data_IF_737752139966
#
_entry.id   IF_737752139966
#
_cell.length_a   1.000
_cell.length_b   1.000
_cell.length_c   1.000
_cell.angle_alpha   90.00
_cell.angle_beta   90.00
_cell.angle_gamma   90.00
#
_symmetry.space_group_name_H-M   'P 1'
#
loop_
_entity.id
_entity.type
_entity.pdbx_description
1 polymer ?
#
# COMPACT_ATOMS: atom_id res chain seq x y z
N UNK A 1 12.57 -66.89 5.17
CA UNK A 1 12.85 -65.68 5.99
C UNK A 1 13.55 -65.37 4.90
N UNK A 2 13.10 -64.04 4.82
CA UNK A 2 14.22 -62.75 4.13
C UNK A 2 13.09 -61.55 4.20
N UNK A 3 13.45 -60.63 5.14
CA UNK A 3 13.42 -58.71 5.53
C UNK A 3 13.70 -58.37 4.50
N UNK A 4 12.95 -57.12 4.58
CA UNK A 4 13.13 -55.55 4.34
C UNK A 4 13.92 -54.95 2.99
N UNK A 5 13.69 -53.93 2.44
CA UNK A 5 12.63 -52.87 3.47
C UNK A 5 12.06 -52.05 2.23
N UNK A 6 10.80 -51.32 2.37
CA UNK A 6 10.84 -49.99 2.87
C UNK A 6 10.97 -48.62 1.85
N UNK A 7 9.70 -48.60 1.32
CA UNK A 7 10.16 -47.33 0.43
C UNK A 7 9.08 -46.19 0.87
N UNK A 8 9.36 -45.66 1.62
CA UNK A 8 8.74 -44.03 2.17
C UNK A 8 9.86 -43.03 2.11
N UNK A 9 9.45 -41.96 1.60
CA UNK A 9 9.72 -40.76 1.58
C UNK A 9 10.41 -40.40 0.13
N UNK A 10 9.46 -39.34 -0.90
CA UNK A 10 10.20 -38.25 -1.87
C UNK A 10 9.14 -37.10 -2.28
N UNK A 11 8.28 -36.97 -1.32
CA UNK A 11 7.14 -36.04 -2.00
C UNK A 11 6.81 -34.86 -0.92
N UNK A 12 7.68 -34.59 -0.15
CA UNK A 12 7.70 -33.18 0.98
C UNK A 12 8.68 -32.69 0.72
N UNK A 13 9.11 -31.90 -0.73
CA UNK A 13 10.36 -30.42 -0.30
C UNK A 13 10.20 -29.80 -1.61
N UNK A 14 8.64 -28.92 -2.24
CA UNK A 14 8.45 -28.29 -3.21
C UNK A 14 7.21 -27.46 -3.30
N UNK A 15 6.99 -26.57 -1.76
CA UNK A 15 6.08 -25.85 -2.07
C UNK A 15 5.95 -24.73 -0.85
N UNK A 16 7.59 -24.39 -1.25
CA UNK A 16 7.79 -23.08 -0.48
C UNK A 16 8.02 -21.49 -1.20
N UNK A 17 8.60 -22.09 -2.39
CA UNK A 17 9.02 -21.16 -3.45
C UNK A 17 7.96 -20.00 -4.26
N UNK A 18 6.62 -20.87 -4.71
CA UNK A 18 5.74 -19.57 -5.11
C UNK A 18 4.65 -18.70 -4.46
N UNK A 19 4.66 -18.89 -3.04
CA UNK A 19 3.90 -16.94 -2.22
C UNK A 19 4.95 -16.12 -2.46
N UNK A 20 5.93 -15.92 -2.43
CA UNK A 20 7.01 -15.24 -2.44
C UNK A 20 6.86 -14.26 -3.56
N UNK A 21 6.64 -15.17 -4.98
CA UNK A 21 6.86 -13.95 -5.81
C UNK A 21 5.48 -13.20 -6.52
N UNK A 22 4.12 -13.54 -5.83
CA UNK A 22 3.00 -13.10 -5.98
C UNK A 22 3.30 -11.58 -5.10
N UNK A 23 3.78 -11.61 -3.69
CA UNK A 23 4.11 -10.17 -3.29
C UNK A 23 4.99 -9.53 -3.62
N UNK A 24 5.74 -9.92 -4.43
CA UNK A 24 6.76 -9.03 -4.83
C UNK A 24 6.02 -7.88 -5.84
N UNK A 25 5.47 -8.50 -6.75
CA UNK A 25 4.54 -7.60 -8.15
C UNK A 25 3.85 -6.81 -7.81
N UNK A 26 2.78 -7.14 -6.92
CA UNK A 26 1.94 -6.13 -5.84
C UNK A 26 2.75 -4.98 -5.37
N UNK A 27 3.69 -4.99 -4.75
CA UNK A 27 4.49 -3.59 -4.22
C UNK A 27 5.16 -3.18 -5.84
N UNK A 28 5.33 -3.58 -6.93
CA UNK A 28 6.05 -2.87 -7.77
C UNK A 28 4.74 -2.04 -8.57
N UNK A 29 3.28 -2.66 -8.72
CA UNK A 29 2.43 -2.32 -9.50
C UNK A 29 2.17 -1.01 -8.40
N UNK A 30 1.77 -1.66 -7.44
CA UNK A 30 1.15 -0.09 -6.40
C UNK A 30 2.03 1.24 -6.55
N UNK A 31 3.44 0.80 -6.62
CA UNK A 31 4.72 1.91 -6.48
C UNK A 31 4.38 2.64 -8.10
N UNK A 32 4.42 1.42 -9.03
CA UNK A 32 4.25 2.41 -10.72
C UNK A 32 2.58 3.04 -10.42
N UNK A 33 2.09 2.80 -10.02
CA UNK A 33 0.74 3.50 -10.61
C UNK A 33 0.33 4.53 -8.94
N UNK A 34 0.98 4.83 -8.23
CA UNK A 34 1.69 5.73 -7.02
C UNK A 34 2.75 6.57 -7.46
N UNK A 35 3.52 6.22 -8.27
CA UNK A 35 4.31 7.37 -8.84
C UNK A 35 3.81 8.02 -10.36
N UNK A 36 3.02 7.23 -11.75
CA UNK A 36 1.81 7.98 -12.22
C UNK A 36 1.10 8.86 -11.42
N UNK A 37 0.69 8.74 -10.35
CA UNK A 37 -0.53 9.59 -9.44
C UNK A 37 0.27 10.98 -9.08
N UNK A 38 1.47 10.70 -8.55
CA UNK A 38 2.25 11.54 -7.87
C UNK A 38 2.60 12.51 -8.95
N UNK A 39 3.02 12.12 -10.42
CA UNK A 39 3.19 13.44 -11.26
C UNK A 39 2.25 14.40 -11.94
N UNK A 40 0.87 13.45 -11.27
CA UNK A 40 -0.10 14.84 -11.89
C UNK A 40 -0.89 15.27 -10.59
N UNK A 41 -0.91 15.02 -9.67
CA UNK A 41 -1.75 15.20 -8.25
C UNK A 41 -0.84 15.69 -6.84
N UNK A 42 0.62 16.41 -7.28
CA UNK A 42 1.12 17.07 -5.98
C UNK A 42 0.72 18.25 -4.87
N UNK A 43 -0.90 18.79 -4.73
CA UNK A 43 -1.55 19.37 -4.57
C UNK A 43 -2.28 19.00 -3.03
N UNK A 44 -2.40 18.25 -3.07
CA UNK A 44 -4.00 17.77 -1.75
C UNK A 44 -3.45 16.10 -1.52
N UNK A 45 -3.39 16.40 -0.11
CA UNK A 45 -3.47 14.95 0.82
C UNK A 45 -4.93 14.63 0.76
N UNK A 46 -5.59 15.50 0.34
CA UNK A 46 -7.05 14.93 0.63
C UNK A 46 -7.49 13.63 0.32
N UNK A 47 -8.43 12.73 1.22
CA UNK A 47 -8.48 11.39 0.96
C UNK A 47 -10.02 11.24 -0.07
N UNK A 48 -10.60 11.93 -0.65
CA UNK A 48 -11.85 11.59 -1.42
C UNK A 48 -12.32 10.06 -1.72
N UNK A 49 -13.61 10.47 -2.21
CA UNK A 49 -14.35 9.07 -2.41
C UNK A 49 -14.29 8.38 -3.92
N UNK A 50 -13.04 7.54 -4.21
CA UNK A 50 -12.70 6.67 -5.55
C UNK A 50 -11.09 6.89 -5.04
N UNK A 51 -10.60 7.30 -4.08
CA UNK A 51 -9.53 7.28 -3.96
C UNK A 51 -8.64 5.93 -3.40
N UNK A 52 -6.94 5.47 -4.02
CA UNK A 52 -6.84 4.45 -3.04
C UNK A 52 -5.80 5.11 -1.56
N UNK A 53 -6.59 4.07 -0.62
CA UNK A 53 -6.17 4.39 0.35
C UNK A 53 -5.17 3.22 1.21
N UNK A 54 -4.14 3.77 1.91
CA UNK A 54 -3.25 2.12 2.92
C UNK A 54 -3.98 2.27 4.16
N UNK A 55 -4.03 0.97 4.39
CA UNK A 55 -4.85 0.14 5.86
C UNK A 55 -3.23 0.34 6.85
N UNK A 56 -3.32 1.41 7.66
CA UNK A 56 -2.16 0.90 9.19
C UNK A 56 -2.02 0.02 9.94
N UNK A 57 -3.38 -0.98 10.28
CA UNK A 57 -4.01 -1.50 10.95
C UNK A 57 -4.22 -3.07 10.10
N UNK A 58 -3.96 -3.96 10.88
CA UNK A 58 -4.39 -5.48 10.36
C UNK A 58 -6.23 -5.57 10.95
N UNK A 59 -7.15 -6.11 9.97
CA UNK A 59 -8.20 -6.20 10.81
C UNK A 59 -8.56 -7.57 9.68
N UNK A 60 -8.05 -8.98 9.92
CA UNK A 60 -8.16 -10.25 9.60
C UNK A 60 -9.36 -10.53 9.08
N UNK A 61 -10.26 -10.54 10.22
CA UNK A 61 -11.55 -10.51 9.95
C UNK A 61 -12.50 -10.47 8.91
N UNK A 62 -12.06 -9.05 8.58
CA UNK A 62 -12.33 -7.89 7.68
C UNK A 62 -11.58 -7.83 5.95
N UNK A 63 -11.05 -9.02 5.87
CA UNK A 63 -10.21 -8.92 5.08
C UNK A 63 -9.01 -7.94 5.09
N UNK A 64 -8.48 -6.89 5.73
CA UNK A 64 -8.00 -5.86 5.89
C UNK A 64 -6.55 -6.01 6.43
N UNK A 65 -5.49 -5.86 5.53
CA UNK A 65 -4.04 -6.22 5.74
C UNK A 65 -3.34 -4.68 5.85
N UNK A 66 -2.40 -4.55 6.91
CA UNK A 66 -1.35 -3.63 7.20
C UNK A 66 -0.79 -3.24 5.63
N UNK A 67 -0.31 -2.04 5.30
CA UNK A 67 0.81 -1.70 3.84
C UNK A 67 -0.01 -2.26 2.82
N UNK A 68 -1.15 -2.58 2.66
CA UNK A 68 -1.76 -2.87 1.79
C UNK A 68 -3.11 -2.03 1.18
N UNK A 69 -2.61 -2.08 -0.16
CA UNK A 69 -4.11 -0.78 -0.99
C UNK A 69 -5.50 -1.36 -0.89
N UNK A 70 -6.18 -0.50 -0.71
CA UNK A 70 -7.73 -0.46 -1.16
C UNK A 70 -8.44 0.79 -1.71
N UNK A 71 -8.99 0.69 -2.40
CA UNK A 71 -10.03 1.60 -3.19
C UNK A 71 -11.36 1.88 -1.85
N UNK A 72 -11.48 3.66 -2.12
CA UNK A 72 -12.63 3.48 -1.19
C UNK A 72 -13.64 4.28 -1.83
N UNK A 73 -14.56 3.23 -1.77
CA UNK A 73 -16.26 3.53 -2.51
C UNK A 73 -17.03 4.26 -1.41
N UNK A 74 -17.25 4.76 -0.80
CA UNK A 74 -18.17 5.59 -0.10
C UNK A 74 -17.41 5.73 1.37
N UNK A 75 -18.12 7.18 1.90
CA UNK A 75 -17.93 7.91 3.41
C UNK A 75 -19.00 8.31 3.78
N UNK A 76 -19.48 7.94 4.95
CA UNK A 76 -20.93 8.37 5.64
C UNK A 76 -20.58 8.64 6.83
N UNK A 77 -21.53 9.74 7.71
CA UNK A 77 -21.93 9.70 9.09
C UNK A 77 -22.81 9.14 9.55
N UNK A 78 -22.73 8.09 10.17
CA UNK A 78 -24.27 7.27 10.77
C UNK A 78 -24.64 8.00 11.85
N UNK A 79 -26.00 8.22 12.55
CA UNK A 79 -26.02 9.02 13.80
C UNK A 79 -27.50 8.78 14.19
N UNK A 80 -27.98 8.84 15.31
CA UNK A 80 -29.21 9.46 15.62
C UNK A 80 -29.59 10.26 15.36
N UNK A 81 -30.87 10.68 14.92
CA UNK A 81 -31.39 11.97 14.71
C UNK A 81 -32.57 12.31 15.98
N UNK A 82 -31.56 13.25 16.87
CA UNK A 82 -32.79 13.88 17.45
C UNK A 82 -34.20 14.01 17.78
N UNK A 83 -34.51 14.63 16.39
CA UNK A 83 -36.02 14.87 15.90
C UNK A 83 -37.07 13.74 15.91
N UNK A 84 -35.93 12.64 14.82
CA UNK A 84 -37.12 11.64 14.38
C UNK A 84 -36.60 9.95 14.71
N UNK A 85 -35.74 10.29 16.28
CA UNK A 85 -35.35 9.16 16.60
C UNK A 85 -35.01 8.12 15.87
N UNK A 86 -34.54 7.91 14.60
CA UNK A 86 -34.56 7.56 13.13
C UNK A 86 -32.95 7.61 13.25
N UNK A 87 -32.37 6.48 12.69
CA UNK A 87 -30.70 6.14 12.65
C UNK A 87 -30.57 6.59 10.95
N UNK A 88 -30.32 7.75 10.75
CA UNK A 88 -29.55 8.69 9.54
C UNK A 88 -28.10 8.25 9.11
N UNK A 89 -28.11 8.37 7.58
CA UNK A 89 -26.57 8.24 7.08
C UNK A 89 -26.36 9.40 6.24
N UNK A 90 -25.91 10.21 6.64
CA UNK A 90 -24.96 11.57 5.87
C UNK A 90 -24.17 10.88 4.73
N UNK A 91 -23.99 11.33 4.02
CA UNK A 91 -23.09 10.34 2.77
C UNK A 91 -21.89 11.75 2.66
N UNK A 92 -20.47 11.93 2.56
CA UNK A 92 -19.93 12.61 2.15
C UNK A 92 -18.06 12.28 1.39
N UNK A 93 -17.93 13.47 0.93
CA UNK A 93 -17.42 13.17 -0.20
C UNK A 93 -16.07 13.07 0.15
N UNK A 94 -15.21 13.91 1.73
CA UNK A 94 -14.11 13.89 2.01
C UNK A 94 -14.06 12.86 3.41
N UNK A 95 -13.08 12.95 4.00
CA UNK A 95 -12.79 12.41 4.85
C UNK A 95 -12.60 13.00 6.27
N UNK A 96 -11.66 14.24 5.44
CA UNK A 96 -11.50 15.17 6.46
C UNK A 96 -12.50 16.31 6.69
N UNK A 97 -13.87 16.28 6.24
CA UNK A 97 -14.98 17.17 6.27
C UNK A 97 -15.58 17.01 7.66
N UNK A 98 -15.52 18.31 8.08
CA UNK A 98 -16.02 18.50 9.60
C UNK A 98 -17.48 18.05 9.76
N UNK A 99 -17.03 17.29 10.90
CA UNK A 99 -18.53 16.36 11.16
C UNK A 99 -19.19 17.61 11.79
N UNK A 100 -20.47 17.81 11.49
CA UNK A 100 -21.17 19.11 11.42
C UNK A 100 -21.64 19.74 12.66
N UNK A 101 -21.68 20.47 13.19
CA UNK A 101 -22.00 20.74 14.84
C UNK A 101 -23.15 20.03 15.15
N UNK A 102 -24.61 19.42 14.33
CA UNK A 102 -25.82 19.10 14.73
C UNK A 102 -25.49 17.79 15.25
N UNK A 103 -23.93 17.28 14.82
CA UNK A 103 -24.30 15.85 14.57
C UNK A 103 -23.21 15.53 15.91
N UNK A 104 -22.36 15.50 17.40
CA UNK A 104 -22.10 14.86 18.48
C UNK A 104 -22.37 13.52 18.61
N UNK A 105 -23.42 12.73 17.89
CA UNK A 105 -23.88 11.52 17.92
C UNK A 105 -23.33 10.86 16.91
N UNK A 106 -22.99 11.33 15.60
CA UNK A 106 -22.51 10.83 14.13
C UNK A 106 -21.20 10.24 14.37
N UNK A 107 -21.24 8.86 13.94
CA UNK A 107 -19.67 8.23 13.59
C UNK A 107 -19.46 7.95 12.55
N UNK A 108 -18.12 8.23 12.09
CA UNK A 108 -17.85 8.06 10.58
C UNK A 108 -17.46 6.72 10.09
N UNK A 109 -18.25 6.08 8.95
CA UNK A 109 -17.81 4.85 8.45
C UNK A 109 -17.42 5.30 7.15
N UNK A 110 -16.41 3.93 6.75
CA UNK A 110 -15.89 4.31 5.30
C UNK A 110 -16.38 2.67 4.39
N UNK A 111 -16.32 2.40 3.28
CA UNK A 111 -16.04 1.59 2.98
C UNK A 111 -15.38 1.39 2.16
N UNK A 112 -14.51 0.11 2.13
CA UNK A 112 -13.13 -0.25 1.52
C UNK A 112 -13.59 -1.45 0.56
N UNK A 113 -12.65 -1.62 -0.44
CA UNK A 113 -12.95 -2.35 -1.40
C UNK A 113 -11.48 -3.05 -2.09
N UNK A 114 -11.41 -4.16 -2.23
CA UNK A 114 -9.66 -4.61 -2.75
C UNK A 114 -10.33 -5.76 -3.57
N UNK A 115 -9.96 -5.82 -4.80
CA UNK A 115 -10.15 -7.48 -5.83
C UNK A 115 -9.97 -8.32 -5.34
N UNK A 116 -8.48 -8.26 -4.75
CA UNK A 116 -7.47 -9.10 -4.45
C UNK A 116 -8.38 -10.32 -2.70
N UNK A 117 -8.81 -9.50 -1.83
CA UNK A 117 -9.15 -9.53 -0.48
C UNK A 117 -10.79 -9.57 -0.23
N UNK A 118 -11.20 -9.15 -1.45
CA UNK A 118 -12.65 -9.39 -1.38
C UNK A 118 -13.39 -9.28 -2.85
N UNK A 119 -13.29 -9.49 -3.93
CA UNK A 119 -13.70 -9.94 -5.23
C UNK A 119 -13.10 -11.78 -5.50
N UNK A 120 -11.98 -12.18 -5.04
CA UNK A 120 -12.34 -13.58 -4.59
C UNK A 120 -13.39 -14.35 -4.52
N UNK A 121 -12.81 -15.63 -4.55
CA UNK A 121 -14.16 -17.12 -4.47
C UNK A 121 -14.81 -17.14 -2.97
N UNK A 122 -14.69 -16.01 -2.09
CA UNK A 122 -15.49 -16.52 -1.42
C UNK A 122 -16.60 -15.12 -1.03
N UNK A 123 -16.86 -14.11 -2.02
CA UNK A 123 -17.49 -13.38 -1.83
C UNK A 123 -17.54 -12.26 -0.89
N UNK A 124 -16.94 -11.44 -0.37
CA UNK A 124 -16.65 -10.88 0.72
C UNK A 124 -17.44 -9.53 0.49
N UNK A 125 -17.10 -9.26 -0.37
CA UNK A 125 -18.04 -8.26 -0.66
C UNK A 125 -17.03 -6.53 0.15
N UNK A 126 -17.50 -5.65 -0.48
CA UNK A 126 -17.21 -4.47 0.14
C UNK A 126 -17.37 -4.43 1.43
N UNK A 127 -16.16 -3.89 2.65
CA UNK A 127 -15.98 -3.84 4.00
C UNK A 127 -16.29 -2.70 4.42
N UNK A 128 -17.40 -1.82 5.13
CA UNK A 128 -17.80 -0.72 6.15
C UNK A 128 -17.16 -1.03 7.47
N UNK A 129 -15.90 -0.45 7.64
CA UNK A 129 -15.35 0.50 9.05
C UNK A 129 -14.93 1.52 9.51
N UNK A 130 -14.47 1.81 10.53
CA UNK A 130 -14.22 3.40 11.09
C UNK A 130 -12.84 3.41 10.49
N UNK A 131 -12.83 4.52 10.09
CA UNK A 131 -11.50 5.24 9.47
C UNK A 131 -10.15 5.20 10.99
N UNK A 132 -10.59 5.72 11.99
CA UNK A 132 -10.22 5.30 13.44
C UNK A 132 -9.69 4.00 13.71
N UNK A 133 -10.37 2.97 13.53
CA UNK A 133 -9.80 1.47 13.81
C UNK A 133 -8.78 1.31 12.76
N UNK A 134 -8.59 1.31 11.31
CA UNK A 134 -8.17 1.19 10.17
C UNK A 134 -6.98 2.15 9.59
N UNK A 135 -6.63 3.16 10.48
CA UNK A 135 -5.81 4.13 10.40
C UNK A 135 -5.43 4.19 9.32
N UNK A 136 -6.79 4.86 8.33
CA UNK A 136 -6.42 5.15 6.93
C UNK A 136 -5.04 6.57 6.75
N UNK A 137 -4.78 6.18 5.42
CA UNK A 137 -3.53 7.55 5.11
C UNK A 137 -3.16 6.86 3.64
N UNK A 138 -3.07 7.77 2.82
CA UNK A 138 -3.11 8.30 1.75
C UNK A 138 -1.88 7.62 1.18
N UNK A 139 -2.31 6.55 -0.35
CA UNK A 139 -1.18 6.26 -0.57
C UNK A 139 -0.15 6.92 -1.20
N UNK A 140 -0.30 8.38 -1.48
CA UNK A 140 0.43 9.55 -2.34
C UNK A 140 1.49 10.07 -1.09
N UNK A 141 0.99 9.90 0.34
CA UNK A 141 1.93 10.55 1.36
C UNK A 141 2.84 9.21 1.72
N UNK A 142 2.01 8.55 1.87
CA UNK A 142 3.31 7.20 1.95
C UNK A 142 4.22 7.01 1.55
N UNK A 143 4.05 7.33 -0.31
CA UNK A 143 4.90 7.31 -1.11
C UNK A 143 6.10 8.15 -0.91
N UNK A 144 5.81 10.19 -0.75
CA UNK A 144 6.21 10.60 -0.89
C UNK A 144 7.31 10.38 0.97
N UNK A 145 6.79 10.11 1.59
CA UNK A 145 7.63 9.93 2.60
C UNK A 145 8.69 9.02 2.58
N UNK A 146 8.23 7.89 1.61
CA UNK A 146 9.53 6.77 2.01
C UNK A 146 10.56 7.42 0.84
N UNK A 147 10.17 8.04 -0.03
CA UNK A 147 10.62 9.01 -1.15
C UNK A 147 12.00 9.83 -0.37
N UNK A 148 11.55 10.58 0.36
CA UNK A 148 12.22 11.28 0.97
C UNK A 148 13.33 10.72 2.32
N UNK A 149 12.50 9.87 3.28
CA UNK A 149 13.75 8.89 3.89
C UNK A 149 15.13 8.18 2.79
N UNK A 150 14.66 8.08 1.80
CA UNK A 150 15.41 7.20 0.93
C UNK A 150 16.14 8.26 0.04
N UNK A 151 15.94 9.26 0.48
CA UNK A 151 17.23 10.37 -0.36
C UNK A 151 18.43 10.79 -0.15
N UNK A 152 18.43 10.80 1.64
CA UNK A 152 19.49 10.92 2.05
C UNK A 152 20.90 9.49 2.01
N UNK A 153 20.74 8.27 2.19
CA UNK A 153 21.35 7.14 2.08
C UNK A 153 21.87 7.38 0.10
N UNK A 154 20.72 7.51 -0.93
CA UNK A 154 20.84 7.34 -2.00
C UNK A 154 22.14 8.44 -2.41
N UNK A 155 21.58 10.06 -2.53
CA UNK A 155 22.49 10.67 -1.98
C UNK A 155 24.21 10.70 -1.90
N UNK A 156 24.30 9.83 -0.85
CA UNK A 156 25.20 9.44 -0.48
C UNK A 156 25.98 8.91 -1.10
N UNK A 157 25.06 7.55 -1.65
CA UNK A 157 25.97 6.16 -2.38
C UNK A 157 26.37 7.19 -3.84
N UNK A 158 25.64 7.93 -4.41
CA UNK A 158 25.65 8.30 -6.03
C UNK A 158 26.56 9.76 -5.68
N UNK A 159 27.02 10.34 -4.46
CA UNK A 159 28.20 10.74 -4.10
C UNK A 159 29.79 10.16 -4.39
N UNK A 160 29.72 9.16 -3.60
CA UNK A 160 30.21 8.60 -3.54
C UNK A 160 31.03 7.04 -5.00
N UNK A 161 30.11 7.04 -5.73
CA UNK A 161 29.73 6.50 -7.26
C UNK A 161 30.71 7.71 -8.01
N UNK A 162 29.92 9.27 -7.91
CA UNK A 162 30.44 10.15 -8.90
C UNK A 162 32.44 10.39 -8.16
N UNK A 163 32.44 10.61 -7.23
CA UNK A 163 33.86 10.34 -6.35
C UNK A 163 35.09 9.85 -6.92
N UNK A 164 34.23 8.01 -6.96
CA UNK A 164 35.26 7.30 -7.60
C UNK A 164 35.27 7.41 -9.29
N UNK A 165 34.18 7.99 -9.75
CA UNK A 165 34.35 8.04 -11.64
C UNK A 165 35.29 9.19 -11.65
N UNK A 166 35.08 10.27 -10.70
CA UNK A 166 36.26 11.58 -10.98
C UNK A 166 37.81 10.84 -10.66
N UNK A 167 37.75 9.92 -9.76
CA UNK A 167 39.22 10.04 -9.53
C UNK A 167 40.15 8.87 -10.53
N UNK A 168 39.26 7.69 -10.94
CA UNK A 168 39.13 6.86 -12.23
C UNK A 168 39.76 7.69 -13.37
N UNK A 169 38.56 8.65 -13.68
CA UNK A 169 38.90 9.66 -14.61
C UNK A 169 40.31 10.51 -15.11
N UNK A 170 40.23 10.93 -13.21
CA UNK A 170 42.16 12.12 -13.78
C UNK A 170 42.86 10.83 -13.76
N UNK A 171 42.83 9.43 -13.17
CA UNK A 171 44.16 8.45 -13.15
C UNK A 171 44.40 8.35 -14.82
N UNK A 172 43.41 7.54 -15.42
CA UNK A 172 43.28 6.91 -16.58
C UNK A 172 42.75 7.80 -17.94
N UNK A 173 42.20 9.19 -17.99
CA UNK A 173 42.67 9.72 -18.88
C UNK A 173 41.04 9.12 -19.82
N UNK A 174 40.53 8.09 -19.65
CA UNK A 174 39.07 7.47 -19.55
C UNK A 174 38.12 7.45 -19.19
N UNK A 175 37.16 7.84 -19.81
CA UNK A 175 35.39 8.03 -19.03
C UNK A 175 35.14 6.70 -18.34
N UNK A 176 34.02 7.00 -17.36
CA UNK A 176 33.51 5.48 -16.74
C UNK A 176 32.76 4.39 -17.87
N UNK A 177 32.71 4.84 -19.12
CA UNK A 177 32.02 4.28 -19.82
C UNK A 177 33.23 3.39 -20.58
N UNK A 178 34.79 3.52 -20.64
CA UNK A 178 35.41 3.08 -21.06
C UNK A 178 35.98 1.58 -19.81
N UNK A 179 35.78 2.38 -18.91
CA UNK A 179 36.38 1.43 -17.63
C UNK A 179 35.45 0.35 -17.54
N UNK A 180 34.09 0.27 -18.14
CA UNK A 180 33.06 -0.93 -17.68
C UNK A 180 32.55 -1.81 -19.09
N UNK A 181 32.95 -1.03 -20.12
CA UNK A 181 32.96 -1.76 -21.50
C UNK A 181 34.26 -1.64 -22.20
N UNK A 182 35.41 -1.47 -21.87
CA UNK A 182 36.36 -1.49 -22.41
C UNK A 182 36.63 -1.07 -23.67
N UNK A 183 37.91 -0.29 -24.03
CA UNK A 183 38.23 0.48 -25.27
C UNK A 183 37.69 -0.75 -26.48
#
# INVERSE_FOLDING_TARGET
MMILPGRRSSQLFMAIDDQQEEEEDDRSEGLRKALLTVGEAATTSDINVGSTVVAGNNIPNLGIWQFQSYELQTIYDQGMNEETGAVEKLPRTRLEDPVQPSSSYYTRYVTLFSEKHHGGKNGMGPVVVSPNEVELSSMQTEVVDSVVMALPLFAFWTALAFSFANQYTARTGGTFVDALFGR
#
